data_IF_728942799026
#
_entry.id   IF_728942799026
#
_cell.length_a   1.000
_cell.length_b   1.000
_cell.length_c   1.000
_cell.angle_alpha   90.00
_cell.angle_beta   90.00
_cell.angle_gamma   90.00
#
_symmetry.space_group_name_H-M   'P 1'
#
loop_
_entity.id
_entity.type
_entity.pdbx_description
1 polymer ?
#
# COMPACT_ATOMS: atom_id res chain seq x y z
N UNK A 1 -39.66 8.79 -4.53
CA UNK A 1 -39.17 7.99 -5.03
C UNK A 1 -37.75 8.35 -4.57
N UNK A 2 -37.33 9.88 -4.94
CA UNK A 2 -36.17 10.02 -4.68
C UNK A 2 -35.45 10.49 -2.83
N UNK A 3 -36.32 10.29 -2.37
CA UNK A 3 -36.52 11.13 -0.78
C UNK A 3 -35.62 9.80 -0.21
N UNK A 4 -35.85 8.72 -0.53
CA UNK A 4 -35.43 7.08 0.27
C UNK A 4 -33.65 6.89 -1.01
N UNK A 5 -33.58 7.81 -1.89
CA UNK A 5 -32.32 7.40 -2.47
C UNK A 5 -31.56 7.89 -1.37
N UNK A 6 -31.78 9.58 -1.07
CA UNK A 6 -31.28 10.25 -0.46
C UNK A 6 -30.52 10.12 0.91
N UNK A 7 -31.69 9.00 1.27
CA UNK A 7 -31.51 8.77 2.84
C UNK A 7 -30.90 7.63 2.98
N UNK A 8 -30.54 6.80 1.87
CA UNK A 8 -29.46 5.46 2.01
C UNK A 8 -28.05 6.39 1.74
N UNK A 9 -27.72 7.23 0.79
CA UNK A 9 -26.67 7.77 0.84
C UNK A 9 -26.50 8.71 2.23
N UNK A 10 -26.92 9.11 2.81
CA UNK A 10 -26.64 10.20 3.74
C UNK A 10 -26.37 8.97 5.43
N UNK A 11 -26.69 7.73 5.28
CA UNK A 11 -26.46 6.66 6.10
C UNK A 11 -25.06 5.97 5.86
N UNK A 12 -25.11 5.96 4.43
CA UNK A 12 -23.90 5.55 3.86
C UNK A 12 -22.21 6.67 4.52
N UNK A 13 -23.28 7.87 4.22
CA UNK A 13 -21.66 8.79 4.51
C UNK A 13 -21.45 8.93 5.87
N UNK A 14 -22.56 8.67 6.75
CA UNK A 14 -22.51 8.38 8.39
C UNK A 14 -21.99 7.24 8.48
N UNK A 15 -22.00 6.44 8.56
CA UNK A 15 -21.22 5.47 8.63
C UNK A 15 -19.72 5.26 7.88
N UNK A 16 -19.72 6.17 7.76
CA UNK A 16 -18.09 6.18 6.79
C UNK A 16 -17.14 7.02 7.93
N UNK A 17 -18.03 7.94 8.06
CA UNK A 17 -17.47 9.02 8.93
C UNK A 17 -17.67 8.46 10.43
N UNK A 18 -18.19 7.84 10.85
CA UNK A 18 -18.28 7.04 12.35
C UNK A 18 -17.19 5.93 12.10
N UNK A 19 -16.99 5.04 10.57
CA UNK A 19 -15.91 4.25 10.60
C UNK A 19 -14.42 5.09 10.47
N UNK A 20 -14.41 6.41 10.18
CA UNK A 20 -13.46 6.57 10.09
C UNK A 20 -13.37 7.62 11.59
N UNK A 21 -13.98 7.96 12.17
CA UNK A 21 -14.08 8.82 13.72
C UNK A 21 -13.54 7.52 14.97
N UNK A 22 -14.08 6.25 14.48
CA UNK A 22 -13.79 4.92 14.86
C UNK A 22 -12.33 4.53 14.50
N UNK A 23 -11.84 4.64 13.85
CA UNK A 23 -10.55 4.36 13.41
C UNK A 23 -9.66 5.29 14.04
N UNK A 24 -10.12 6.67 14.14
CA UNK A 24 -9.12 7.65 14.71
C UNK A 24 -9.35 7.48 16.21
N UNK A 25 -10.19 7.17 16.69
CA UNK A 25 -10.46 6.79 18.04
C UNK A 25 -9.87 5.12 18.67
N UNK A 26 -9.65 4.62 17.69
CA UNK A 26 -8.56 3.11 17.95
C UNK A 26 -7.28 3.42 17.56
N UNK A 27 -6.88 4.40 16.96
CA UNK A 27 -5.73 4.74 16.65
C UNK A 27 -5.39 5.91 17.65
N UNK A 28 -5.68 6.35 18.41
CA UNK A 28 -5.72 7.24 19.74
C UNK A 28 -5.75 6.28 20.97
N UNK A 29 -6.26 5.24 21.13
CA UNK A 29 -6.36 4.32 22.16
C UNK A 29 -5.49 3.25 22.53
N UNK A 30 -5.16 3.03 20.89
CA UNK A 30 -3.80 1.96 21.01
C UNK A 30 -2.53 3.25 21.58
N UNK A 31 -1.99 2.75 22.31
CA UNK A 31 -0.81 3.34 23.15
C UNK A 31 0.08 3.20 22.08
N UNK A 32 0.57 3.56 20.73
CA UNK A 32 1.29 3.27 19.48
C UNK A 32 2.38 4.18 19.23
N UNK A 33 2.45 5.54 20.11
CA UNK A 33 3.19 6.30 20.81
C UNK A 33 4.06 5.74 21.62
N UNK A 34 3.93 5.19 22.70
CA UNK A 34 4.39 4.54 24.01
C UNK A 34 5.32 3.07 23.47
N UNK A 35 4.48 2.54 22.70
CA UNK A 35 4.91 1.23 22.11
C UNK A 35 5.88 1.57 20.67
N UNK A 36 5.88 2.46 20.06
CA UNK A 36 7.11 3.32 19.38
C UNK A 36 8.31 3.40 19.80
N UNK A 37 7.96 4.36 21.31
CA UNK A 37 9.39 4.54 21.41
C UNK A 37 10.05 3.40 22.28
N UNK A 38 9.59 2.60 23.03
CA UNK A 38 10.14 0.93 23.76
C UNK A 38 10.71 0.70 22.73
N UNK A 39 9.93 0.11 21.51
CA UNK A 39 10.33 -0.37 20.35
C UNK A 39 11.95 0.56 19.67
N UNK A 40 11.43 1.92 19.42
CA UNK A 40 12.49 2.57 19.17
C UNK A 40 14.20 2.34 20.09
N UNK A 41 13.83 2.40 21.26
CA UNK A 41 14.90 2.36 22.13
C UNK A 41 15.43 0.67 21.86
N UNK A 42 14.19 0.22 21.95
CA UNK A 42 14.71 -1.51 21.66
C UNK A 42 15.72 -1.95 20.50
N UNK A 43 15.40 -1.01 19.43
CA UNK A 43 15.70 -1.26 18.01
C UNK A 43 17.14 -0.36 18.01
N UNK A 44 17.31 0.20 18.48
CA UNK A 44 18.38 1.38 19.29
C UNK A 44 19.17 0.30 19.87
N UNK A 45 19.13 0.02 20.75
CA UNK A 45 19.99 -1.01 22.07
C UNK A 45 20.63 -2.32 21.14
N UNK A 46 19.62 -2.62 20.04
CA UNK A 46 20.37 -4.11 19.03
C UNK A 46 21.44 -3.56 18.19
N UNK A 47 21.58 -2.07 17.92
CA UNK A 47 22.78 -1.32 17.21
C UNK A 47 22.99 -2.26 15.65
N UNK A 48 23.85 -2.81 15.03
CA UNK A 48 24.09 -3.29 14.11
C UNK A 48 22.38 -4.15 13.78
N UNK A 49 21.68 -5.35 14.71
CA UNK A 49 21.01 -6.12 14.21
C UNK A 49 19.70 -5.24 14.00
N UNK A 50 19.49 -3.68 14.42
CA UNK A 50 18.54 -3.02 14.42
C UNK A 50 17.36 -3.36 12.69
N UNK A 51 18.35 -3.24 11.99
CA UNK A 51 17.42 -3.53 10.34
C UNK A 51 17.12 -4.94 10.08
N UNK A 52 17.53 -6.15 10.46
CA UNK A 52 16.94 -6.81 9.95
C UNK A 52 16.29 -7.63 11.23
N UNK A 53 16.23 -7.26 12.49
CA UNK A 53 14.83 -7.46 13.15
C UNK A 53 13.55 -6.76 12.63
N UNK A 54 14.24 -5.21 12.27
CA UNK A 54 12.73 -5.04 11.97
C UNK A 54 11.97 -5.12 10.19
N UNK A 55 13.03 -5.89 9.10
CA UNK A 55 12.83 -6.89 8.10
C UNK A 55 11.91 -7.44 8.68
N UNK A 56 12.29 -8.17 9.80
CA UNK A 56 11.69 -9.55 10.39
C UNK A 56 10.10 -9.33 10.54
N UNK A 57 9.96 -8.30 11.60
CA UNK A 57 8.90 -7.30 12.54
C UNK A 57 8.11 -7.35 10.81
N UNK A 58 8.67 -6.22 10.10
CA UNK A 58 7.80 -6.22 8.67
C UNK A 58 7.28 -7.39 8.60
N UNK A 59 7.57 -8.27 7.90
CA UNK A 59 7.38 -9.26 6.87
C UNK A 59 6.69 -10.32 8.11
N UNK A 60 6.60 -10.41 9.33
CA UNK A 60 5.50 -11.33 10.18
C UNK A 60 4.11 -10.25 10.46
N UNK A 61 4.33 -8.65 10.36
CA UNK A 61 3.14 -7.90 10.20
C UNK A 61 2.63 -8.16 8.74
N UNK A 62 3.33 -8.31 7.94
CA UNK A 62 2.59 -8.39 6.30
C UNK A 62 2.15 -9.50 6.29
N UNK A 63 2.11 -10.59 6.80
CA UNK A 63 1.74 -12.36 6.58
C UNK A 63 0.98 -12.30 7.77
N UNK A 64 0.33 -11.72 8.91
CA UNK A 64 -0.85 -11.35 9.43
C UNK A 64 -1.70 -10.93 8.95
N UNK A 65 -1.03 -9.48 7.91
CA UNK A 65 -2.19 -8.62 7.50
C UNK A 65 -2.44 -7.49 8.33
N UNK A 66 -1.47 -6.77 9.22
CA UNK A 66 -1.36 -5.87 10.09
C UNK A 66 -1.00 -4.66 8.75
N UNK A 67 -1.90 -3.27 9.05
CA UNK A 67 -1.33 -2.30 8.32
C UNK A 67 -0.17 -1.94 8.43
N UNK A 68 0.56 -1.80 7.25
CA UNK A 68 2.25 -1.30 7.17
C UNK A 68 2.41 0.11 7.12
N UNK A 69 1.93 0.87 7.07
CA UNK A 69 1.60 2.41 7.22
C UNK A 69 2.60 3.03 8.47
N UNK A 70 2.44 2.48 9.58
CA UNK A 70 3.15 2.60 10.85
C UNK A 70 4.76 2.62 10.64
N UNK A 71 5.11 0.93 9.88
CA UNK A 71 6.27 0.45 9.96
C UNK A 71 6.82 1.24 8.72
N UNK A 72 6.26 2.13 7.95
CA UNK A 72 6.93 2.97 7.05
C UNK A 72 7.11 4.47 7.69
N UNK A 73 6.87 4.91 8.08
CA UNK A 73 6.79 6.30 9.17
C UNK A 73 8.05 5.95 10.59
N UNK A 74 7.96 4.71 11.35
CA UNK A 74 8.69 3.99 11.42
C UNK A 74 10.06 4.37 11.37
N UNK A 75 10.39 3.63 10.14
CA UNK A 75 11.40 3.18 9.43
C UNK A 75 12.27 4.81 8.56
N UNK A 76 11.15 5.83 8.89
CA UNK A 76 11.57 7.33 8.39
C UNK A 76 12.47 7.59 9.62
N UNK A 77 11.61 7.47 10.65
CA UNK A 77 12.22 8.16 11.76
C UNK A 77 13.36 7.27 12.73
N UNK A 78 14.22 5.74 12.45
CA UNK A 78 15.05 5.47 12.82
C UNK A 78 15.81 5.42 12.30
N UNK A 79 15.70 5.37 10.81
CA UNK A 79 16.74 5.04 9.63
C UNK A 79 17.29 6.06 9.28
N UNK A 80 16.44 7.53 9.23
CA UNK A 80 16.27 8.46 7.60
C UNK A 80 16.00 8.24 6.37
N UNK A 81 15.30 9.00 5.67
CA UNK A 81 14.80 8.81 4.34
C UNK A 81 15.57 7.51 3.53
N UNK A 82 16.90 7.89 2.95
CA UNK A 82 17.23 6.88 2.24
C UNK A 82 17.51 5.64 2.39
N UNK A 83 18.33 4.95 3.99
CA UNK A 83 18.19 3.70 4.45
C UNK A 83 16.91 3.30 4.61
N UNK A 84 15.84 3.97 4.92
CA UNK A 84 14.50 3.94 5.40
C UNK A 84 13.58 3.18 4.49
N UNK A 85 13.84 4.19 3.25
CA UNK A 85 13.72 3.21 2.07
C UNK A 85 13.86 2.16 1.53
N UNK A 86 15.02 1.88 1.50
CA UNK A 86 15.77 0.26 1.07
C UNK A 86 15.91 -0.29 2.10
N UNK A 87 15.51 -0.12 3.53
CA UNK A 87 15.01 -1.08 4.70
C UNK A 87 13.57 -1.97 3.95
N UNK A 88 12.64 -0.48 4.34
CA UNK A 88 11.47 -0.76 3.70
C UNK A 88 11.06 -1.76 2.79
N UNK A 89 11.83 -1.27 1.41
CA UNK A 89 11.34 -2.01 0.33
C UNK A 89 12.14 -3.56 0.25
N UNK A 90 13.24 -3.61 0.70
CA UNK A 90 13.60 -5.13 1.00
C UNK A 90 13.06 -6.06 1.86
N UNK A 91 12.23 -5.13 2.68
CA UNK A 91 11.24 -5.61 3.87
C UNK A 91 9.73 -6.04 3.32
N UNK A 92 9.44 -5.35 2.52
CA UNK A 92 8.12 -5.42 1.77
C UNK A 92 8.46 -6.13 0.55
N UNK A 93 8.87 -6.50 -0.65
CA UNK A 93 9.44 -6.95 -1.57
C UNK A 93 9.54 -8.53 -1.18
N UNK A 94 10.05 -8.99 0.46
CA UNK A 94 10.28 -10.42 0.97
C UNK A 94 8.80 -10.68 1.71
N UNK A 95 8.15 -9.69 2.61
CA UNK A 95 6.96 -9.94 2.95
C UNK A 95 5.78 -10.43 2.15
N UNK A 96 5.35 -9.31 0.82
CA UNK A 96 4.89 -9.80 -0.25
C UNK A 96 4.90 -10.66 -0.97
N UNK A 97 5.61 -11.34 -1.18
CA UNK A 97 6.87 -12.58 -2.05
C UNK A 97 6.34 -13.83 -0.89
N UNK A 98 6.63 -13.23 0.17
CA UNK A 98 6.86 -14.54 1.17
C UNK A 98 4.73 -15.11 1.09
N UNK A 99 4.07 -14.09 1.74
CA UNK A 99 2.68 -14.31 1.37
C UNK A 99 1.66 -15.00 -0.32
N UNK A 100 2.99 -14.82 -0.91
CA UNK A 100 2.17 -14.96 -2.56
C UNK A 100 2.73 -16.32 -2.50
N UNK A 101 4.09 -16.71 -1.91
CA UNK A 101 4.38 -18.67 -1.89
C UNK A 101 3.33 -19.53 -0.95
N UNK A 102 2.96 -18.64 0.22
CA UNK A 102 2.64 -19.35 1.12
C UNK A 102 0.75 -19.00 0.55
N UNK A 103 -0.20 -18.67 -0.35
CA UNK A 103 -1.01 -18.08 -0.71
C UNK A 103 -1.21 -19.63 -2.17
N UNK A 104 -0.25 -19.36 -2.49
CA UNK A 104 0.04 -20.37 -3.65
C UNK A 104 0.02 -21.76 -3.54
N UNK A 105 1.06 -22.55 -2.34
CA UNK A 105 1.03 -23.77 -2.12
C UNK A 105 0.70 -24.20 -0.37
N UNK A 106 0.76 -23.46 0.36
CA UNK A 106 -0.45 -24.48 1.98
C UNK A 106 -1.29 -23.62 1.95
N UNK A 107 -1.77 -22.38 1.65
CA UNK A 107 -2.88 -21.77 2.08
C UNK A 107 -4.26 -21.56 1.01
N UNK A 108 -3.98 -22.28 -0.07
CA UNK A 108 -4.70 -22.45 -1.78
C UNK A 108 -6.00 -22.97 -1.13
N UNK A 109 -6.56 -23.48 -0.28
CA UNK A 109 -7.75 -24.01 -0.14
C UNK A 109 -8.78 -23.42 0.65
N UNK A 110 -7.94 -23.12 1.88
CA UNK A 110 -8.77 -22.14 3.09
C UNK A 110 -9.03 -20.65 2.13
N UNK A 111 -7.77 -20.31 1.34
CA UNK A 111 -7.58 -18.67 0.90
C UNK A 111 -8.81 -19.23 -0.22
N UNK A 112 -9.03 -20.01 -0.98
CA UNK A 112 -9.95 -19.73 -2.05
C UNK A 112 -11.21 -19.68 -1.69
N UNK A 113 -11.55 -20.32 -0.05
CA UNK A 113 -12.90 -20.45 0.19
C UNK A 113 -13.29 -18.98 1.40
N UNK A 114 -11.90 -18.02 2.23
CA UNK A 114 -12.11 -16.85 1.98
C UNK A 114 -12.53 -16.09 1.28
N UNK A 115 -11.65 -16.51 0.49
CA UNK A 115 -11.68 -15.40 -0.91
C UNK A 115 -13.11 -15.55 -1.83
N UNK A 116 -13.53 -16.70 -1.73
CA UNK A 116 -14.91 -16.49 -2.54
C UNK A 116 -16.30 -15.97 -2.28
N UNK A 117 -16.06 -15.14 -0.62
CA UNK A 117 -17.07 -14.77 -0.10
C UNK A 117 -16.86 -13.33 -0.36
N UNK A 118 -15.81 -12.84 -1.45
CA UNK A 118 -15.85 -11.33 -1.27
C UNK A 118 -15.48 -10.91 -2.69
N UNK A 119 -16.52 -10.29 -3.61
CA UNK A 119 -16.65 -9.63 -4.82
C UNK A 119 -15.53 -9.01 -5.36
N UNK A 120 -14.41 -8.36 -4.82
CA UNK A 120 -13.25 -8.09 -5.03
C UNK A 120 -12.04 -8.80 -5.53
N UNK A 121 -12.22 -10.18 -5.35
CA UNK A 121 -11.45 -10.88 -6.17
C UNK A 121 -11.57 -11.47 -7.06
N UNK A 122 -12.99 -11.78 -7.58
CA UNK A 122 -13.90 -11.96 -8.90
C UNK A 122 -13.10 -11.06 -9.66
N UNK A 123 -13.57 -9.84 -9.33
CA UNK A 123 -13.10 -8.95 -10.43
C UNK A 123 -11.48 -8.75 -10.61
N UNK A 124 -10.67 -9.09 -9.33
CA UNK A 124 -8.92 -9.41 -9.64
C UNK A 124 -8.17 -10.23 -10.79
N UNK A 125 -9.22 -11.34 -10.18
CA UNK A 125 -8.86 -12.82 -11.53
C UNK A 125 -8.80 -12.26 -13.07
N UNK A 126 -10.10 -11.79 -12.89
CA UNK A 126 -10.67 -11.28 -14.52
C UNK A 126 -9.59 -10.18 -14.97
N UNK A 127 -8.98 -8.79 -13.78
CA UNK A 127 -8.35 -8.25 -14.65
C UNK A 127 -7.13 -9.12 -14.63
N UNK A 128 -6.19 -9.45 -14.27
CA UNK A 128 -5.05 -10.27 -14.67
C UNK A 128 -4.75 -11.51 -15.55
N UNK A 129 -6.03 -11.91 -15.95
CA UNK A 129 -6.31 -12.31 -16.83
C UNK A 129 -5.37 -12.22 -17.95
N UNK A 130 -5.55 -11.17 -19.08
CA UNK A 130 -4.87 -10.64 -19.79
C UNK A 130 -3.49 -9.73 -19.86
N UNK A 131 -3.35 -8.65 -18.56
CA UNK A 131 -2.41 -8.19 -18.29
C UNK A 131 -1.72 -7.77 -16.87
N UNK A 132 -1.83 -9.08 -16.04
CA UNK A 132 -1.37 -9.36 -14.72
C UNK A 132 -0.60 -8.55 -14.33
N UNK A 133 0.63 -8.24 -15.15
CA UNK A 133 1.94 -7.17 -14.57
C UNK A 133 1.51 -5.76 -14.61
N UNK A 134 0.45 -5.53 -15.41
CA UNK A 134 0.26 -4.20 -15.10
C UNK A 134 -1.23 -3.71 -14.28
N UNK A 135 -1.99 -4.82 -14.01
CA UNK A 135 -2.61 -4.79 -12.85
C UNK A 135 -2.05 -4.97 -11.48
N UNK A 136 -0.62 -5.66 -11.16
CA UNK A 136 0.02 -5.43 -10.08
C UNK A 136 0.75 -4.05 -9.68
N UNK A 137 1.45 -3.55 -10.97
CA UNK A 137 1.81 -2.57 -10.87
C UNK A 137 0.93 -1.11 -10.37
N UNK A 138 -0.10 -1.08 -10.74
CA UNK A 138 -1.30 0.00 -11.05
C UNK A 138 -2.12 -0.33 -9.65
N UNK A 139 -2.42 -1.62 -9.00
CA UNK A 139 -2.93 -2.01 -7.57
C UNK A 139 -2.31 -1.46 -6.80
N UNK A 140 -0.87 -1.32 -6.76
CA UNK A 140 0.47 -1.05 -5.57
C UNK A 140 0.76 0.51 -5.79
N UNK A 141 0.38 1.34 -6.84
CA UNK A 141 0.21 2.31 -7.03
C UNK A 141 -0.55 3.02 -6.80
N UNK A 142 -1.79 2.33 -6.84
CA UNK A 142 -2.98 2.64 -6.40
C UNK A 142 -3.90 2.01 -5.03
N UNK A 143 -3.66 2.93 -4.13
CA UNK A 143 -3.89 2.04 -3.01
C UNK A 143 -5.58 1.78 -2.63
N UNK A 144 -6.32 1.80 -3.53
CA UNK A 144 -8.12 1.57 -3.61
C UNK A 144 -8.35 0.40 -3.20
N UNK A 145 -7.22 -1.01 -2.90
CA UNK A 145 -7.55 -2.30 -2.94
C UNK A 145 -6.66 -2.33 -1.22
N UNK A 146 -7.04 -3.30 -0.21
CA UNK A 146 -6.26 -3.18 0.94
C UNK A 146 -5.00 -4.32 0.29
N UNK A 147 -3.94 -3.79 1.11
CA UNK A 147 -2.70 -4.38 0.46
C UNK A 147 -2.45 -5.77 0.69
N UNK A 148 -3.39 -6.38 2.07
CA UNK A 148 -3.44 -7.70 2.34
C UNK A 148 -4.40 -8.71 1.65
N UNK A 149 -5.52 -7.79 1.29
CA UNK A 149 -5.94 -8.77 0.11
C UNK A 149 -5.23 -9.11 -1.75
N UNK A 150 -4.18 -8.19 -1.58
CA UNK A 150 -3.28 -7.88 -3.15
C UNK A 150 -2.72 -9.20 -2.84
N UNK A 151 -1.93 -9.30 -1.73
CA UNK A 151 -0.84 -10.12 -1.02
C UNK A 151 -1.08 -11.22 -1.32
N UNK A 152 -2.35 -11.88 -0.83
CA UNK A 152 -2.65 -12.84 -1.09
C UNK A 152 -3.50 -13.18 -2.04
N UNK A 153 -4.68 -12.18 -2.69
CA UNK A 153 -5.27 -12.26 -3.96
C UNK A 153 -4.36 -13.10 -5.11
N UNK A 154 -3.32 -12.27 -5.48
CA UNK A 154 -2.14 -12.44 -6.51
C UNK A 154 -1.62 -13.46 -6.27
N UNK A 155 -2.08 -14.10 -5.11
CA UNK A 155 -1.19 -16.05 -5.34
C UNK A 155 -2.30 -17.08 -6.02
N UNK A 156 -3.46 -16.56 -6.36
CA UNK A 156 -4.40 -17.12 -6.47
C UNK A 156 -4.62 -17.10 -7.96
N UNK A 157 -4.25 -15.98 -8.51
CA UNK A 157 -4.45 -15.72 -9.78
C UNK A 157 -3.06 -16.59 -10.93
N UNK A 158 -3.21 -16.72 -12.33
CA UNK A 158 -2.30 -17.00 -13.18
C UNK A 158 -1.25 -16.37 -12.93
N UNK A 159 -0.83 -15.35 -12.57
CA UNK A 159 -0.10 -14.67 -12.53
C UNK A 159 1.33 -15.02 -12.30
N UNK A 160 2.46 -15.15 -13.09
CA UNK A 160 3.95 -15.22 -13.22
C UNK A 160 4.50 -14.04 -11.60
N UNK A 161 5.06 -15.23 -10.98
CA UNK A 161 5.91 -15.09 -9.88
C UNK A 161 7.01 -13.80 -10.28
N UNK A 162 7.94 -13.46 -11.17
CA UNK A 162 8.67 -12.67 -11.73
C UNK A 162 7.74 -11.62 -11.67
N UNK A 163 6.47 -11.65 -12.61
CA UNK A 163 6.05 -10.28 -12.87
C UNK A 163 5.23 -9.79 -11.42
N UNK A 164 5.06 -10.75 -10.72
CA UNK A 164 4.49 -10.09 -9.29
C UNK A 164 5.29 -9.67 -8.54
N UNK A 165 6.58 -9.95 -8.14
CA UNK A 165 8.08 -9.57 -7.69
C UNK A 165 8.57 -8.29 -8.22
N UNK A 166 8.70 -7.98 -9.05
CA UNK A 166 9.49 -6.80 -9.93
C UNK A 166 8.42 -5.72 -10.22
N UNK A 167 7.07 -6.18 -10.85
CA UNK A 167 6.03 -4.81 -10.47
C UNK A 167 5.60 -4.21 -8.97
N UNK A 168 5.64 -5.46 -8.48
CA UNK A 168 4.85 -5.33 -7.04
C UNK A 168 6.19 -4.44 -6.19
N UNK A 169 7.36 -4.49 -6.41
CA UNK A 169 8.65 -4.01 -5.87
C UNK A 169 8.40 -2.22 -6.45
N UNK A 170 8.56 -2.12 -8.13
CA UNK A 170 8.48 -0.88 -8.44
C UNK A 170 7.04 -0.08 -8.24
N UNK A 171 6.38 -0.88 -7.86
CA UNK A 171 5.06 0.05 -7.88
C UNK A 171 4.65 -0.02 -6.29
N UNK A 172 5.21 -0.64 -5.19
CA UNK A 172 5.33 0.34 -4.07
C UNK A 172 6.60 1.32 -3.74
N UNK A 173 7.70 1.51 -4.64
CA UNK A 173 8.37 2.00 -4.30
C UNK A 173 8.26 3.70 -4.06
N UNK A 174 7.54 4.48 -4.42
CA UNK A 174 6.71 5.74 -4.22
C UNK A 174 5.96 5.80 -3.03
N UNK A 175 5.21 4.86 -2.84
CA UNK A 175 4.39 4.89 -1.45
C UNK A 175 5.33 4.89 -0.77
N UNK A 176 6.48 4.47 -0.42
CA UNK A 176 7.64 3.57 0.66
C UNK A 176 8.43 4.94 0.61
N UNK A 177 8.77 5.74 -0.31
CA UNK A 177 9.21 6.73 -0.74
C UNK A 177 8.45 7.77 0.83
N UNK A 178 7.43 8.16 0.29
CA UNK A 178 6.58 9.43 0.82
C UNK A 178 5.99 8.83 2.06
N UNK A 179 5.66 8.08 2.84
CA UNK A 179 5.67 7.75 4.18
C UNK A 179 7.20 7.84 5.02
N UNK A 180 8.16 6.77 4.59
CA UNK A 180 9.46 6.78 5.00
C UNK A 180 9.97 8.40 5.29
N UNK A 181 10.02 9.15 4.17
CA UNK A 181 9.79 10.72 3.92
C UNK A 181 9.16 11.37 5.18
N UNK A 182 7.97 10.87 5.27
CA UNK A 182 6.96 11.98 6.37
C UNK A 182 7.44 11.42 7.53
N UNK A 183 8.16 10.34 7.97
CA UNK A 183 8.48 9.87 9.59
C UNK A 183 10.02 10.55 9.74
N UNK A 184 10.74 10.19 8.49
CA UNK A 184 12.27 11.26 8.67
C UNK A 184 12.02 12.80 8.84
N UNK A 185 10.88 13.73 8.40
CA UNK A 185 10.84 14.55 8.54
C UNK A 185 10.11 15.34 9.83
N UNK A 186 9.06 14.31 10.46
CA UNK A 186 8.53 14.94 11.27
C UNK A 186 9.94 14.31 12.40
N UNK A 187 10.50 13.14 12.79
CA UNK A 187 11.51 13.30 13.42
C UNK A 187 12.49 14.54 13.61
N UNK A 188 12.96 15.17 12.32
CA UNK A 188 13.87 15.92 12.33
C UNK A 188 13.37 17.27 13.05
N UNK A 189 12.02 17.52 12.83
CA UNK A 189 10.96 18.60 13.07
C UNK A 189 11.00 18.37 14.76
N UNK A 190 10.89 17.59 15.53
CA UNK A 190 10.70 17.07 16.69
C UNK A 190 11.76 17.48 17.57
N UNK A 191 13.20 17.33 17.03
CA UNK A 191 14.56 17.41 17.36
C UNK A 191 14.82 18.81 17.61
N UNK A 192 14.33 19.53 17.18
CA UNK A 192 14.41 21.14 17.26
C UNK A 192 15.93 21.74 16.46
N UNK A 193 16.51 20.67 15.43
CA UNK A 193 17.74 21.11 14.82
C UNK A 193 17.25 21.65 13.54
N UNK A 194 16.57 22.44 13.04
CA UNK A 194 16.32 23.40 12.10
C UNK A 194 16.80 24.61 12.04
N UNK A 195 17.61 25.11 11.18
CA UNK A 195 18.63 25.88 10.30
C UNK A 195 17.26 26.05 9.48
N UNK A 196 16.85 27.33 8.76
CA UNK A 196 16.05 28.20 7.86
C UNK A 196 16.63 26.99 6.43
N UNK A 197 17.82 26.77 6.47
CA UNK A 197 17.73 26.18 5.08
C UNK A 197 17.72 24.74 4.97
N UNK A 198 17.72 24.11 6.27
CA UNK A 198 17.06 22.38 6.53
C UNK A 198 15.49 22.14 6.36
N UNK A 199 14.75 23.61 7.00
CA UNK A 199 13.69 23.29 6.80
C UNK A 199 12.96 23.92 5.22
N UNK A 200 13.89 24.42 4.60
CA UNK A 200 13.61 24.71 3.09
C UNK A 200 13.46 23.56 2.08
N UNK A 201 14.73 22.81 2.45
CA UNK A 201 15.26 21.79 1.89
C UNK A 201 14.28 20.59 2.41
N UNK A 202 13.55 20.37 3.65
CA UNK A 202 12.86 19.47 3.58
C UNK A 202 11.35 19.85 3.39
N UNK A 203 10.43 20.74 2.82
CA UNK A 203 9.70 21.57 2.43
C UNK A 203 9.75 21.34 0.78
N UNK A 204 11.14 21.37 0.38
CA UNK A 204 11.45 20.66 -1.03
C UNK A 204 11.32 19.90 -1.19
N UNK A 205 11.82 19.01 -0.52
CA UNK A 205 11.88 17.04 -0.19
C UNK A 205 10.65 17.02 -0.32
N UNK A 206 9.56 17.22 0.56
CA UNK A 206 8.15 16.86 0.61
C UNK A 206 7.30 17.39 -0.91
N UNK A 207 7.29 18.00 -1.23
CA UNK A 207 6.93 18.94 -2.33
C UNK A 207 7.17 18.11 -4.01
N UNK A 208 8.48 17.81 -3.50
CA UNK A 208 9.32 16.82 -4.59
C UNK A 208 8.55 15.52 -4.99
N UNK A 209 8.77 14.62 -3.18
CA UNK A 209 7.88 13.42 -3.08
C UNK A 209 6.73 13.10 -3.23
N UNK A 210 5.74 14.58 -2.91
CA UNK A 210 4.21 14.61 -2.86
C UNK A 210 3.84 14.69 -5.10
N UNK A 211 4.84 15.30 -5.46
CA UNK A 211 4.74 15.82 -6.54
C UNK A 211 5.45 14.11 -7.55
N UNK A 212 6.11 13.31 -7.29
CA UNK A 212 6.58 12.20 -7.94
C UNK A 212 5.52 10.99 -7.25
N UNK A 213 4.75 11.19 -6.17
CA UNK A 213 3.90 10.11 -6.04
C UNK A 213 2.25 10.58 -6.63
N UNK A 214 2.13 12.02 -6.97
CA UNK A 214 1.17 12.29 -7.85
C UNK A 214 0.91 12.19 -9.24
N UNK A 215 2.62 12.17 -9.79
CA UNK A 215 2.66 12.48 -10.97
C UNK A 215 2.24 10.73 -11.41
N UNK A 216 3.12 9.80 -10.74
CA UNK A 216 3.32 8.25 -10.56
C UNK A 216 1.63 7.93 -10.51
N UNK A 217 0.92 8.17 -9.20
CA UNK A 217 -0.23 8.10 -9.19
C UNK A 217 -1.05 8.57 -10.81
N UNK A 218 -0.97 9.66 -11.18
CA UNK A 218 -2.22 10.46 -12.15
C UNK A 218 -1.53 9.31 -13.48
N UNK A 219 -0.51 9.29 -13.32
CA UNK A 219 0.04 8.45 -14.89
C UNK A 219 -0.15 6.83 -14.81
N UNK A 220 -0.21 6.42 -13.56
CA UNK A 220 -1.25 4.71 -13.31
C UNK A 220 -2.14 4.73 -13.53
N UNK A 221 -2.86 6.30 -13.00
CA UNK A 221 -4.22 5.92 -13.25
C UNK A 221 -4.97 6.55 -14.48
N UNK A 222 -4.50 7.54 -15.54
CA UNK A 222 -4.07 7.66 -17.04
C UNK A 222 -3.97 6.29 -18.25
N UNK A 223 -3.04 5.33 -17.54
CA UNK A 223 -3.29 4.46 -18.22
C UNK A 223 -4.28 2.82 -17.55
N UNK A 224 -4.56 2.93 -16.56
CA UNK A 224 -5.82 2.17 -16.49
C UNK A 224 -7.08 2.89 -16.40
N UNK A 225 -7.31 4.00 -17.27
CA UNK A 225 -8.58 4.75 -17.60
C UNK A 225 -9.14 3.70 -18.87
N UNK A 226 -10.31 2.56 -19.12
CA UNK A 226 -10.35 1.85 -19.93
C UNK A 226 -9.89 3.00 -21.17
N UNK A 227 -9.27 2.33 -22.47
CA UNK A 227 -9.20 2.90 -23.64
C UNK A 227 -10.87 3.20 -24.20
N UNK A 228 -11.60 4.10 -24.41
CA UNK A 228 -12.45 4.31 -25.64
C UNK A 228 -12.78 3.21 -26.48
N UNK A 229 -13.79 2.49 -26.12
CA UNK A 229 -14.04 1.49 -26.66
C UNK A 229 -13.51 1.06 -28.28
N UNK A 230 -12.18 0.17 -28.16
CA UNK A 230 -11.36 0.41 -29.88
C UNK A 230 -12.32 0.82 -30.70
N UNK A 231 -12.25 1.42 -31.49
CA UNK A 231 -13.31 1.57 -33.28
C UNK A 231 -13.71 0.33 -33.95
N UNK A 232 -13.07 -0.40 -33.60
CA UNK A 232 -13.56 -2.03 -33.98
C UNK A 232 -14.32 -2.98 -33.67
N UNK A 233 -15.37 -2.23 -32.38
CA UNK A 233 -16.31 -2.83 -31.58
C UNK A 233 -17.35 -1.82 -32.69
N UNK A 234 -17.27 -0.77 -32.90
CA UNK A 234 -18.60 -0.16 -33.72
C UNK A 234 -18.69 -0.98 -35.16
N UNK A 235 -17.36 -1.22 -35.89
CA UNK A 235 -17.27 -1.80 -36.91
C UNK A 235 -18.53 -2.73 -36.93
N UNK A 236 -18.08 -3.68 -36.11
CA UNK A 236 -18.83 -4.86 -36.11
C UNK A 236 -20.23 -4.58 -35.53
N UNK A 237 -20.96 -3.79 -34.65
CA UNK A 237 -22.23 -3.56 -34.77
C UNK A 237 -23.01 -3.23 -35.65
N UNK A 238 -22.15 -2.22 -37.04
CA UNK A 238 -22.99 -2.01 -38.16
C UNK A 238 -23.00 -3.08 -39.30
N UNK A 239 -22.48 -4.10 -39.30
CA UNK A 239 -22.05 -4.80 -40.21
C UNK A 239 -23.11 -6.23 -39.62
N UNK A 240 -24.04 -5.83 -38.48
CA UNK A 240 -24.95 -7.17 -37.84
C UNK A 240 -25.92 -6.41 -37.76
N UNK A 241 -26.10 -5.36 -38.07
CA UNK A 241 -27.52 -4.70 -38.79
C UNK A 241 -27.81 -4.73 -40.05
#
# INVERSE_FOLDING_TARGET
MIRHFLAKKKVWLLLAVIGIAIAIAAFSLLPLQDWLTHIKHWLISLGPWAKPAFILIYIITTVVGLPAAVLFLAAGTLFGFLKGVVVVSIADILGTTLCYLLGRTVARKPLKKWIAKRPQFTELDKAVGRKGWKIVFLTRLSPIVPSNILNYGFSLTKINFWHYFFFSWLGMLPVIALYVYLGSAGANLASGGNTPGKMALQIFGLCATVGAVTYTTKLAKKTLSPAPASSEDKQKDISNQ
#
